data_IF_993625128162
#
_entry.id   IF_993625128162
#
_cell.length_a   1.000
_cell.length_b   1.000
_cell.length_c   1.000
_cell.angle_alpha   90.00
_cell.angle_beta   90.00
_cell.angle_gamma   90.00
#
_symmetry.space_group_name_H-M   'P 1'
#
loop_
_entity.id
_entity.type
_entity.pdbx_description
1 polymer ?
#
# COMPACT_ATOMS: atom_id res chain seq x y z
N UNK A 1 -53.33 -36.49 -24.09
CA UNK A 1 -52.83 -34.62 -24.17
C UNK A 1 -54.38 -33.93 -23.46
N UNK A 2 -53.88 -33.53 -22.68
CA UNK A 2 -55.12 -32.80 -22.36
C UNK A 2 -54.65 -31.18 -22.82
N UNK A 3 -55.03 -30.55 -24.17
CA UNK A 3 -55.57 -28.82 -24.69
C UNK A 3 -54.91 -27.98 -23.64
N UNK A 4 -55.66 -27.89 -22.45
CA UNK A 4 -55.43 -27.06 -21.39
C UNK A 4 -53.84 -26.90 -20.95
N UNK A 5 -53.71 -28.56 -20.24
CA UNK A 5 -52.38 -28.51 -20.06
C UNK A 5 -50.87 -28.00 -20.98
N UNK A 6 -51.17 -28.59 -22.30
CA UNK A 6 -50.15 -28.08 -23.41
C UNK A 6 -50.88 -26.35 -23.61
N UNK A 7 -51.33 -25.38 -23.27
CA UNK A 7 -51.65 -24.24 -23.82
C UNK A 7 -51.04 -23.70 -22.56
N UNK A 8 -51.16 -24.09 -21.38
CA UNK A 8 -50.77 -23.14 -19.77
C UNK A 8 -49.41 -23.85 -19.88
N UNK A 9 -48.57 -24.90 -20.30
CA UNK A 9 -47.66 -25.31 -20.67
C UNK A 9 -46.60 -24.15 -21.83
N UNK A 10 -46.83 -24.08 -22.63
CA UNK A 10 -46.48 -23.26 -24.10
C UNK A 10 -46.52 -21.94 -23.73
N UNK A 11 -47.65 -21.30 -23.24
CA UNK A 11 -48.00 -19.74 -22.65
C UNK A 11 -46.62 -19.76 -21.34
N UNK A 12 -47.09 -20.09 -20.49
CA UNK A 12 -45.89 -20.08 -19.77
C UNK A 12 -44.93 -20.26 -19.62
N UNK A 13 -44.06 -21.46 -20.26
CA UNK A 13 -42.94 -20.85 -20.94
C UNK A 13 -42.28 -19.60 -21.57
N UNK A 14 -43.19 -19.28 -22.99
CA UNK A 14 -42.97 -18.07 -23.69
C UNK A 14 -42.83 -17.18 -23.32
N UNK A 15 -44.20 -16.88 -22.34
CA UNK A 15 -44.14 -15.95 -21.86
C UNK A 15 -43.27 -15.59 -20.14
N UNK A 16 -43.35 -16.45 -19.44
CA UNK A 16 -43.08 -16.30 -18.39
C UNK A 16 -41.46 -16.85 -18.44
N UNK A 17 -40.60 -17.22 -19.12
CA UNK A 17 -39.10 -17.43 -18.84
C UNK A 17 -38.75 -16.32 -19.57
N UNK A 18 -38.87 -15.38 -20.33
CA UNK A 18 -38.58 -13.97 -20.80
C UNK A 18 -38.60 -13.20 -19.63
N UNK A 19 -40.24 -13.21 -18.72
CA UNK A 19 -40.61 -12.15 -17.67
C UNK A 19 -39.33 -12.96 -16.27
N UNK A 20 -39.44 -14.05 -16.27
CA UNK A 20 -38.19 -14.24 -14.87
C UNK A 20 -36.52 -13.71 -15.79
N UNK A 21 -36.41 -14.29 -16.67
CA UNK A 21 -35.04 -13.36 -17.04
C UNK A 21 -34.62 -12.08 -17.05
N UNK A 22 -36.08 -10.90 -16.77
CA UNK A 22 -36.05 -9.40 -17.16
C UNK A 22 -35.66 -9.35 -15.68
N UNK A 23 -36.26 -10.18 -14.52
CA UNK A 23 -36.01 -9.99 -13.02
C UNK A 23 -35.14 -10.84 -12.59
N UNK A 24 -34.55 -11.97 -13.34
CA UNK A 24 -33.41 -12.94 -12.74
C UNK A 24 -31.89 -11.90 -13.07
N UNK A 25 -32.07 -11.57 -14.29
CA UNK A 25 -30.93 -10.89 -14.96
C UNK A 25 -30.67 -9.40 -14.63
N UNK A 26 -30.08 -8.94 -13.65
CA UNK A 26 -29.59 -7.54 -13.71
C UNK A 26 -29.00 -7.12 -15.09
N UNK A 27 -29.45 -6.49 -16.14
CA UNK A 27 -28.81 -6.20 -17.35
C UNK A 27 -27.65 -5.40 -16.66
N UNK A 28 -26.99 -4.82 -15.99
CA UNK A 28 -25.85 -4.35 -15.25
C UNK A 28 -24.92 -5.37 -15.21
N UNK A 29 -24.24 -5.86 -15.95
CA UNK A 29 -22.92 -6.55 -15.84
C UNK A 29 -22.20 -5.71 -14.97
N UNK A 30 -22.32 -5.67 -13.68
CA UNK A 30 -21.55 -5.00 -12.56
C UNK A 30 -20.21 -5.05 -13.30
N UNK A 31 -19.67 -3.72 -13.58
CA UNK A 31 -18.22 -3.56 -13.79
C UNK A 31 -17.84 -4.35 -12.52
N UNK A 32 -16.83 -5.01 -12.56
CA UNK A 32 -16.03 -5.37 -11.06
C UNK A 32 -15.91 -4.38 -10.84
N UNK A 33 -16.13 -3.63 -9.23
CA UNK A 33 -15.44 -2.75 -8.77
C UNK A 33 -14.44 -2.36 -8.89
N UNK A 34 -13.65 -1.26 -9.40
CA UNK A 34 -11.90 -1.00 -9.68
C UNK A 34 -11.69 -1.74 -8.21
N UNK A 35 -10.53 -2.05 -8.80
CA UNK A 35 -9.89 -2.94 -7.54
C UNK A 35 -9.13 -1.38 -6.69
N UNK A 36 -9.63 -1.71 -5.24
CA UNK A 36 -9.30 -0.08 -4.54
C UNK A 36 -7.75 0.16 -4.36
N UNK A 37 -7.64 1.22 -4.46
CA UNK A 37 -5.92 1.91 -4.52
C UNK A 37 -5.68 1.58 -3.32
N UNK A 38 -4.49 0.89 -3.75
CA UNK A 38 -3.49 -0.05 -2.59
C UNK A 38 -2.11 1.09 -2.08
N UNK A 39 -1.49 0.84 -1.21
CA UNK A 39 0.11 1.20 -1.14
C UNK A 39 0.59 -0.21 -0.68
N UNK A 40 1.84 -0.34 -1.47
CA UNK A 40 2.63 -1.34 -1.07
C UNK A 40 4.30 -0.77 -0.01
N UNK A 41 4.41 -0.52 1.18
CA UNK A 41 5.65 -0.29 1.90
C UNK A 41 6.55 -1.28 1.38
N UNK A 42 7.96 -0.97 1.22
CA UNK A 42 9.23 -2.11 1.37
C UNK A 42 9.83 -1.78 2.04
N UNK A 43 10.37 -1.80 3.75
CA UNK A 43 11.42 -1.82 4.41
C UNK A 43 12.88 -2.21 4.16
N UNK A 44 13.58 -1.66 3.98
CA UNK A 44 15.21 -2.21 4.38
C UNK A 44 16.00 -1.65 5.46
N UNK A 45 16.18 -2.14 5.95
CA UNK A 45 16.33 -2.20 7.59
C UNK A 45 17.51 -1.57 7.63
N UNK A 46 18.76 -1.80 7.04
CA UNK A 46 19.85 -1.10 6.99
C UNK A 46 20.38 -0.24 5.60
N UNK A 47 19.35 -0.09 4.74
CA UNK A 47 19.60 1.01 3.60
C UNK A 47 20.13 0.27 2.94
N UNK A 48 20.01 0.73 1.65
CA UNK A 48 21.21 0.59 0.55
C UNK A 48 22.57 1.46 0.60
N UNK A 49 23.35 0.91 -0.05
CA UNK A 49 24.69 1.34 -0.08
C UNK A 49 23.87 3.23 -0.37
N UNK A 50 24.67 4.38 0.27
CA UNK A 50 24.53 5.25 -0.14
C UNK A 50 24.94 6.17 -1.08
N UNK A 51 25.98 5.94 -1.70
CA UNK A 51 26.89 6.53 -2.25
C UNK A 51 26.75 6.16 -4.28
N UNK A 52 26.36 4.95 -3.82
CA UNK A 52 26.13 4.12 -5.49
C UNK A 52 24.08 3.95 -5.52
N UNK A 53 23.35 3.89 -4.12
CA UNK A 53 22.07 3.95 -4.65
C UNK A 53 21.04 4.94 -5.50
N UNK A 54 21.34 6.16 -5.36
CA UNK A 54 20.71 7.24 -6.09
C UNK A 54 20.90 7.45 -7.71
N UNK A 55 19.67 8.09 -7.75
CA UNK A 55 20.32 8.36 -9.33
C UNK A 55 21.62 9.61 -9.64
N UNK A 56 22.35 9.58 -10.50
CA UNK A 56 23.53 10.04 -10.62
C UNK A 56 22.77 11.83 -10.75
N UNK A 57 22.02 12.24 -10.65
CA UNK A 57 21.36 13.91 -10.48
C UNK A 57 19.95 13.84 -10.46
N UNK A 58 19.79 15.18 -10.01
CA UNK A 58 17.90 15.68 -9.61
C UNK A 58 17.44 15.77 -10.85
N UNK A 59 15.91 15.26 -11.35
CA UNK A 59 15.31 15.61 -12.25
C UNK A 59 14.67 14.73 -13.08
N UNK A 60 14.49 14.53 -13.77
CA UNK A 60 13.71 13.18 -14.65
C UNK A 60 14.49 11.90 -14.46
N UNK A 61 14.11 10.97 -13.89
CA UNK A 61 14.88 9.51 -14.21
C UNK A 61 14.49 8.82 -15.62
N UNK A 62 15.67 8.76 -16.11
CA UNK A 62 16.18 7.97 -17.16
C UNK A 62 17.63 6.89 -16.87
N UNK A 63 17.42 6.13 -18.16
CA UNK A 63 18.58 5.12 -18.15
C UNK A 63 19.87 5.93 -17.95
N UNK A 64 19.93 6.64 -18.09
CA UNK A 64 21.29 7.36 -18.15
C UNK A 64 21.17 7.66 -16.53
N UNK A 65 20.41 7.87 -16.31
CA UNK A 65 20.53 8.77 -14.66
C UNK A 65 20.71 7.38 -13.50
N UNK A 66 20.31 5.70 -14.16
CA UNK A 66 20.25 5.16 -13.54
C UNK A 66 21.61 4.18 -13.33
N UNK A 67 22.26 4.30 -14.50
CA UNK A 67 23.65 3.68 -15.23
C UNK A 67 24.34 3.81 -13.84
N UNK A 68 24.74 2.33 -13.74
CA UNK A 68 25.71 2.15 -12.30
C UNK A 68 25.52 2.29 -11.11
N UNK A 69 24.19 2.66 -10.95
CA UNK A 69 23.49 2.72 -9.60
C UNK A 69 22.46 1.38 -8.79
N UNK A 70 22.57 1.49 -7.69
CA UNK A 70 21.11 0.64 -7.29
C UNK A 70 20.17 0.08 -7.83
N UNK A 71 19.55 1.13 -8.41
CA UNK A 71 18.14 1.21 -8.89
C UNK A 71 18.27 1.26 -10.76
N UNK A 72 19.57 0.99 -10.88
CA UNK A 72 19.42 0.68 -12.47
C UNK A 72 18.13 -0.69 -12.73
N UNK A 73 18.48 -1.76 -12.28
CA UNK A 73 17.26 -2.37 -12.52
C UNK A 73 16.04 -2.04 -12.22
N UNK A 74 15.54 -1.01 -12.20
CA UNK A 74 13.98 -0.77 -12.40
C UNK A 74 14.05 0.22 -13.52
N UNK A 75 15.47 0.01 -14.77
CA UNK A 75 15.30 1.44 -15.86
C UNK A 75 13.82 0.80 -16.45
N UNK A 76 13.50 -0.20 -16.86
CA UNK A 76 12.51 -0.01 -17.41
C UNK A 76 10.92 0.38 -16.84
N UNK A 77 10.78 0.98 -15.73
CA UNK A 77 9.76 1.85 -14.97
C UNK A 77 10.33 3.02 -14.78
N UNK A 78 11.37 3.82 -14.87
CA UNK A 78 12.08 5.03 -15.15
C UNK A 78 10.64 6.37 -14.64
N UNK A 79 10.22 6.03 -16.32
CA UNK A 79 9.10 6.99 -15.96
C UNK A 79 7.82 6.69 -15.12
N UNK A 80 7.63 6.13 -14.39
CA UNK A 80 6.99 5.56 -12.96
C UNK A 80 7.44 5.93 -11.83
N UNK A 81 8.78 5.84 -11.63
CA UNK A 81 9.72 6.50 -10.88
C UNK A 81 9.76 7.41 -9.80
N UNK A 82 9.13 8.17 -8.61
CA UNK A 82 9.44 9.32 -7.84
C UNK A 82 10.82 8.68 -7.03
N UNK A 83 11.84 8.88 -6.66
CA UNK A 83 12.76 9.16 -6.00
C UNK A 83 13.09 10.36 -5.46
N UNK A 84 12.99 10.14 -3.99
CA UNK A 84 13.16 11.20 -3.07
C UNK A 84 14.07 10.95 -2.24
N UNK A 85 15.62 11.69 -2.11
CA UNK A 85 16.64 11.48 -1.07
C UNK A 85 16.55 12.88 -0.39
N UNK A 86 18.14 12.44 0.71
CA UNK A 86 17.42 14.21 1.74
C UNK A 86 16.79 13.99 2.59
N UNK A 87 16.04 13.04 2.63
CA UNK A 87 14.93 12.77 3.79
C UNK A 87 15.94 11.99 5.18
N UNK A 88 16.24 12.85 6.05
CA UNK A 88 16.66 12.48 7.11
C UNK A 88 15.91 12.76 8.33
N UNK A 89 15.81 11.83 9.11
CA UNK A 89 15.54 12.47 11.08
C UNK A 89 15.94 12.98 12.00
N UNK A 90 17.36 13.40 11.84
CA UNK A 90 18.02 14.25 12.18
C UNK A 90 18.81 13.37 13.42
N UNK A 91 18.24 11.86 13.39
CA UNK A 91 19.35 11.05 14.79
C UNK A 91 20.41 10.30 14.03
N UNK A 92 20.74 10.86 12.76
CA UNK A 92 21.96 10.39 12.39
C UNK A 92 23.18 11.69 13.13
N UNK A 93 22.97 12.53 13.76
CA UNK A 93 23.94 13.43 14.31
C UNK A 93 23.68 13.22 16.03
N UNK A 94 22.80 12.58 16.42
CA UNK A 94 22.93 12.35 17.99
C UNK A 94 22.76 11.14 18.56
N UNK A 95 23.70 10.62 19.95
CA UNK A 95 23.90 9.56 20.25
C UNK A 95 23.79 8.16 20.11
N UNK A 96 22.31 8.22 18.96
CA UNK A 96 21.66 6.86 19.29
C UNK A 96 21.84 6.03 17.62
N UNK A 97 22.88 6.31 17.06
CA UNK A 97 23.47 6.25 15.64
C UNK A 97 22.66 4.39 15.24
N UNK A 98 21.31 4.80 14.87
CA UNK A 98 20.69 3.66 13.94
C UNK A 98 20.04 2.02 15.56
N UNK A 99 20.21 2.80 16.85
CA UNK A 99 19.54 2.45 17.85
C UNK A 99 18.03 1.80 17.07
N UNK A 100 17.54 0.13 17.65
CA UNK A 100 16.38 -0.52 17.23
C UNK A 100 15.04 0.31 17.53
N UNK A 101 15.21 0.83 18.32
CA UNK A 101 14.19 1.50 19.17
C UNK A 101 13.40 2.76 18.03
N UNK A 102 14.50 3.39 17.97
CA UNK A 102 14.32 5.07 16.83
C UNK A 102 14.22 4.69 15.86
N UNK A 103 14.76 3.50 14.97
CA UNK A 103 14.23 3.17 13.50
C UNK A 103 13.08 2.60 13.54
N UNK A 104 12.23 2.03 14.34
CA UNK A 104 11.27 1.19 13.97
C UNK A 104 9.81 2.30 14.29
N UNK A 105 10.50 3.33 14.88
CA UNK A 105 9.23 4.36 15.68
C UNK A 105 9.07 5.34 14.80
N UNK A 106 10.54 5.70 13.71
CA UNK A 106 10.98 6.88 12.59
C UNK A 106 10.17 6.03 11.39
N UNK A 107 9.91 5.10 11.52
CA UNK A 107 9.20 4.06 10.31
C UNK A 107 7.95 4.75 9.65
N UNK A 108 7.71 5.23 8.61
CA UNK A 108 7.18 5.73 7.44
C UNK A 108 6.48 7.24 8.36
N UNK A 109 7.41 7.69 8.86
CA UNK A 109 7.09 9.10 9.25
C UNK A 109 7.53 10.40 8.83
N UNK A 110 8.99 9.82 9.04
CA UNK A 110 10.93 10.65 8.36
C UNK A 110 10.41 11.61 9.87
N UNK A 111 10.44 11.90 10.56
CA UNK A 111 9.97 12.42 11.79
C UNK A 111 11.31 12.73 12.97
N UNK A 112 11.40 13.96 13.72
CA UNK A 112 12.42 13.20 14.80
C UNK A 112 11.50 12.63 16.21
N UNK A 113 11.80 10.99 16.53
CA UNK A 113 11.83 10.35 17.30
C UNK A 113 12.24 11.01 18.67
N UNK A 114 11.24 10.97 19.65
CA UNK A 114 11.45 11.08 21.35
C UNK A 114 11.35 9.60 21.81
N UNK A 115 13.35 9.63 21.80
CA UNK A 115 13.28 8.13 22.65
C UNK A 115 14.14 8.62 24.11
N UNK A 116 14.03 7.91 25.02
CA UNK A 116 14.75 8.21 26.12
C UNK A 116 16.29 7.74 25.89
N UNK A 117 17.03 7.62 26.86
CA UNK A 117 18.03 7.11 26.47
C UNK A 117 18.24 5.51 26.92
N UNK A 118 18.50 4.56 26.74
CA UNK A 118 18.41 3.00 26.93
C UNK A 118 16.86 2.69 27.28
N UNK A 119 16.04 3.41 26.85
CA UNK A 119 14.46 3.11 26.81
C UNK A 119 13.92 2.66 25.95
N UNK A 120 14.52 1.99 24.61
CA UNK A 120 14.10 1.75 23.17
C UNK A 120 12.49 1.73 23.35
N UNK A 121 12.00 0.23 24.27
CA UNK A 121 10.51 0.21 24.32
C UNK A 121 9.30 1.00 24.78
N UNK A 122 10.31 2.84 25.15
CA UNK A 122 9.44 3.74 24.90
C UNK A 122 9.39 4.80 24.25
N UNK A 123 10.56 4.85 23.19
CA UNK A 123 10.69 5.22 21.59
C UNK A 123 9.24 5.66 21.24
N UNK A 124 9.08 7.13 20.97
CA UNK A 124 7.94 7.48 20.19
C UNK A 124 8.20 8.41 18.77
N UNK A 125 7.20 8.05 17.98
CA UNK A 125 7.51 9.06 16.67
C UNK A 125 7.06 10.58 16.98
N UNK A 126 7.67 11.26 16.71
CA UNK A 126 6.61 12.33 16.75
C UNK A 126 5.68 13.25 15.88
N UNK A 127 5.98 13.07 14.61
CA UNK A 127 4.56 12.82 13.89
C UNK A 127 3.61 11.54 13.68
N UNK A 128 2.42 12.21 12.74
CA UNK A 128 1.94 11.18 11.78
C UNK A 128 2.21 10.00 10.62
N UNK A 129 2.32 9.36 10.59
CA UNK A 129 3.13 8.24 9.85
C UNK A 129 2.69 8.40 8.36
N UNK A 130 2.87 8.42 7.08
CA UNK A 130 2.32 8.11 5.53
C UNK A 130 1.18 7.50 5.41
N UNK A 131 1.18 6.03 6.38
CA UNK A 131 -0.09 4.95 5.84
C UNK A 131 -1.29 5.68 6.65
N UNK A 132 -0.74 6.54 7.87
CA UNK A 132 -2.32 7.08 8.45
C UNK A 132 -2.66 8.27 7.46
N UNK A 133 -1.74 9.19 6.74
CA UNK A 133 -2.09 10.38 5.98
C UNK A 133 -2.53 9.08 4.71
N UNK A 134 -2.40 8.50 4.07
CA UNK A 134 -3.15 8.07 3.01
C UNK A 134 -4.70 7.35 3.67
N UNK A 135 -4.92 6.81 4.90
CA UNK A 135 -6.20 6.34 5.30
C UNK A 135 -7.06 7.94 5.82
N UNK A 136 -6.25 8.80 6.26
CA UNK A 136 -6.55 9.95 6.08
C UNK A 136 -7.21 10.47 4.90
N UNK A 137 -6.93 10.86 3.71
CA UNK A 137 -7.13 10.69 2.51
C UNK A 137 -7.90 10.55 1.62
N UNK A 138 -8.27 8.81 1.71
CA UNK A 138 -8.86 8.12 0.71
C UNK A 138 -9.73 7.53 1.77
N UNK A 139 -9.60 7.37 2.90
CA UNK A 139 -10.85 6.42 3.56
C UNK A 139 -9.79 5.13 3.99
N UNK A 140 -10.77 4.48 4.78
CA UNK A 140 -9.57 3.24 5.32
C UNK A 140 -8.88 3.37 6.61
N UNK A 141 -8.12 2.66 7.20
CA UNK A 141 -7.51 2.18 8.47
C UNK A 141 -5.98 2.44 8.05
N UNK A 142 -5.62 3.45 9.34
CA UNK A 142 -3.82 2.74 9.00
C UNK A 142 -3.30 1.53 9.31
N UNK A 143 -1.95 1.37 8.35
CA UNK A 143 -0.71 0.09 8.92
C UNK A 143 -0.71 0.09 10.52
N UNK A 144 -1.97 -0.47 10.77
CA UNK A 144 -1.64 -0.85 12.73
C UNK A 144 -0.85 -1.69 12.74
N UNK A 145 0.58 -1.63 12.26
CA UNK A 145 1.33 -2.60 12.85
C UNK A 145 1.13 -2.89 14.30
N UNK A 146 0.31 -3.73 14.45
CA UNK A 146 -0.11 -4.00 15.51
C UNK A 146 1.15 -5.09 16.35
N UNK A 147 1.41 -4.52 16.93
CA UNK A 147 2.14 -5.12 18.17
C UNK A 147 0.70 -5.54 18.77
N UNK A 148 0.71 -6.76 18.94
CA UNK A 148 -0.47 -7.58 19.90
C UNK A 148 -0.07 -6.83 21.33
N UNK A 149 -1.11 -6.81 22.05
CA UNK A 149 -0.74 -6.62 23.52
C UNK A 149 0.04 -7.05 24.47
N UNK A 150 0.74 -8.28 23.83
CA UNK A 150 1.59 -9.56 24.30
C UNK A 150 2.72 -9.66 23.19
N UNK A 151 2.86 -8.54 22.54
CA UNK A 151 4.05 -8.99 21.42
C UNK A 151 4.08 -10.05 20.92
N UNK A 152 4.11 -10.09 19.23
CA UNK A 152 4.61 -10.18 17.99
C UNK A 152 3.03 -11.52 17.46
N UNK A 153 3.54 -11.71 16.31
CA UNK A 153 2.05 -12.56 15.47
C UNK A 153 1.82 -13.87 16.29
N UNK A 154 0.94 -14.26 17.02
CA UNK A 154 0.35 -15.18 16.68
C UNK A 154 -0.24 -16.31 15.28
N UNK A 155 1.02 -17.48 15.25
CA UNK A 155 0.94 -18.16 14.64
C UNK A 155 -0.50 -19.24 15.20
#
# INVERSE_FOLDING_TARGET
MDRRLFLVGTAGTMFGLPLLESLAFDPRAKAANEPLPFAIFLYQPMGPEKDSWFPSQTGKITAQTLAGKGLEPLTPFANKLIVINGMGQGNEVNKNKGDHGDSLVGTLTAAQVDQPLNRDNEAKSTAQSLDFAIAKAFGGSPLNLACPDNGGPSI
#
